data_IF_019192179340
#
_entry.id   IF_019192179340
#
_cell.length_a   1.000
_cell.length_b   1.000
_cell.length_c   1.000
_cell.angle_alpha   90.00
_cell.angle_beta   90.00
_cell.angle_gamma   90.00
#
_symmetry.space_group_name_H-M   'P 1'
#
loop_
_entity.id
_entity.type
_entity.pdbx_description
1 polymer ?
#
# COMPACT_ATOMS: atom_id res chain seq x y z
N UNK A 1 -11.38 0.20 10.17
CA UNK A 1 -11.64 -0.87 11.49
C UNK A 1 -13.04 -1.72 11.10
N UNK A 2 -14.17 -1.42 10.52
CA UNK A 2 -15.14 -2.57 10.64
C UNK A 2 -14.49 -3.65 9.36
N UNK A 3 -13.65 -3.57 8.42
CA UNK A 3 -13.49 -4.34 7.70
C UNK A 3 -12.28 -5.21 8.39
N UNK A 4 -11.57 -5.02 8.79
CA UNK A 4 -10.37 -5.66 9.77
C UNK A 4 -11.20 -6.56 10.59
N UNK A 5 -12.37 -6.03 11.67
CA UNK A 5 -12.65 -6.51 12.55
C UNK A 5 -13.61 -8.09 11.70
N UNK A 6 -14.45 -7.50 10.56
CA UNK A 6 -14.96 -8.70 9.67
C UNK A 6 -14.22 -9.87 9.51
N UNK A 7 -12.69 -9.46 9.08
CA UNK A 7 -11.73 -10.29 8.48
C UNK A 7 -11.75 -10.70 9.53
N UNK A 8 -10.91 -10.21 10.80
CA UNK A 8 -10.50 -10.97 11.92
C UNK A 8 -11.20 -12.20 12.87
N UNK A 9 -12.57 -11.59 12.65
CA UNK A 9 -13.85 -12.86 13.12
C UNK A 9 -13.68 -14.19 12.23
N UNK A 10 -13.70 -13.90 10.92
CA UNK A 10 -13.76 -15.27 10.28
C UNK A 10 -12.24 -16.06 10.63
N UNK A 11 -11.33 -15.05 10.53
CA UNK A 11 -10.14 -15.69 10.56
C UNK A 11 -9.68 -16.67 12.07
N UNK A 12 -10.50 -15.99 13.50
CA UNK A 12 -10.62 -16.45 14.56
C UNK A 12 -11.31 -17.71 14.59
N UNK A 13 -12.74 -17.94 13.53
CA UNK A 13 -13.62 -18.40 13.65
C UNK A 13 -12.79 -19.57 12.93
N UNK A 14 -11.77 -20.12 11.94
CA UNK A 14 -11.15 -20.84 11.30
C UNK A 14 -10.58 -21.10 12.04
N UNK A 15 -9.55 -20.17 12.78
CA UNK A 15 -9.13 -21.04 13.77
C UNK A 15 -9.07 -21.88 14.74
N UNK A 16 -10.34 -21.34 15.27
CA UNK A 16 -11.11 -22.25 16.80
C UNK A 16 -11.69 -23.69 16.02
N UNK A 17 -11.99 -23.63 14.67
CA UNK A 17 -12.03 -24.81 14.17
C UNK A 17 -10.76 -26.28 13.98
N UNK A 18 -10.10 -25.12 12.90
CA UNK A 18 -8.66 -25.66 13.25
C UNK A 18 -8.14 -26.63 14.49
N UNK A 19 -7.87 -25.58 15.67
CA UNK A 19 -7.62 -26.15 16.83
C UNK A 19 -8.67 -27.21 17.22
N UNK A 20 -10.21 -27.25 17.17
CA UNK A 20 -10.92 -28.15 17.65
C UNK A 20 -10.99 -29.58 16.59
N UNK A 21 -9.73 -30.02 15.56
CA UNK A 21 -9.22 -30.93 15.51
C UNK A 21 -8.19 -31.44 16.00
N UNK A 22 -7.88 -30.92 16.89
CA UNK A 22 -6.68 -31.74 17.82
C UNK A 22 -5.06 -31.58 17.48
N UNK A 23 -4.22 -31.32 18.35
CA UNK A 23 -2.87 -31.55 17.48
C UNK A 23 -2.66 -32.95 17.22
N UNK A 24 -2.22 -32.68 15.64
CA UNK A 24 -1.46 -34.06 15.56
C UNK A 24 -0.40 -34.70 16.17
N UNK A 25 -0.55 -36.05 16.06
CA UNK A 25 0.70 -36.52 17.05
C UNK A 25 2.47 -36.11 16.48
N UNK A 26 1.86 -36.07 15.27
CA UNK A 26 3.15 -35.59 14.09
C UNK A 26 4.13 -34.70 14.68
N UNK A 27 3.50 -33.59 15.38
CA UNK A 27 3.99 -32.15 15.85
C UNK A 27 4.89 -32.02 16.98
N UNK A 28 5.58 -32.20 16.89
CA UNK A 28 6.94 -31.71 17.57
C UNK A 28 6.67 -30.54 18.27
N UNK A 29 6.46 -30.47 19.88
CA UNK A 29 6.20 -28.62 20.13
C UNK A 29 5.97 -28.39 21.19
N UNK A 30 5.34 -27.14 22.00
CA UNK A 30 4.81 -26.92 22.91
C UNK A 30 3.28 -26.72 22.71
N UNK A 31 1.86 -26.42 23.43
CA UNK A 31 0.91 -25.68 23.00
C UNK A 31 1.59 -24.57 22.24
N UNK A 32 1.83 -23.18 22.70
CA UNK A 32 1.99 -22.24 22.29
C UNK A 32 3.11 -22.55 21.14
N UNK A 33 3.77 -23.12 20.51
CA UNK A 33 4.45 -23.38 19.33
C UNK A 33 3.04 -23.98 18.21
N UNK A 34 2.38 -24.62 18.63
CA UNK A 34 1.35 -25.44 17.97
C UNK A 34 0.47 -24.27 18.00
N UNK A 35 -0.21 -23.65 18.71
CA UNK A 35 -0.78 -22.21 18.70
C UNK A 35 -0.29 -21.10 17.78
N UNK A 36 0.95 -20.72 17.56
CA UNK A 36 1.38 -19.99 15.98
C UNK A 36 1.85 -21.01 15.36
N UNK A 37 1.77 -22.31 15.15
CA UNK A 37 1.58 -22.88 13.69
C UNK A 37 0.24 -22.69 13.00
N UNK A 38 -0.74 -23.18 13.86
CA UNK A 38 -2.10 -22.82 13.95
C UNK A 38 -2.55 -21.77 12.95
N UNK A 39 -2.12 -20.32 13.74
CA UNK A 39 -2.02 -19.29 13.26
C UNK A 39 -1.44 -18.75 11.90
N UNK A 40 -0.24 -19.22 11.35
CA UNK A 40 0.07 -19.26 10.34
C UNK A 40 -0.85 -19.91 9.09
N UNK A 41 -0.90 -21.61 9.47
CA UNK A 41 -1.63 -22.47 8.46
C UNK A 41 -2.93 -21.75 8.25
N UNK A 42 -3.66 -20.83 9.26
CA UNK A 42 -5.39 -20.55 8.77
C UNK A 42 -5.00 -18.84 8.08
N UNK A 43 -3.62 -18.44 8.54
CA UNK A 43 -3.69 -16.95 7.75
C UNK A 43 -2.85 -17.26 5.96
N UNK A 44 -2.11 -18.05 5.87
CA UNK A 44 -1.66 -18.87 4.75
C UNK A 44 -2.78 -19.65 3.95
N UNK A 45 -3.83 -20.38 4.42
CA UNK A 45 -5.22 -20.71 3.53
C UNK A 45 -5.76 -19.35 3.63
N UNK A 46 -6.15 -18.27 4.58
CA UNK A 46 -6.60 -17.52 3.30
C UNK A 46 -6.02 -16.77 2.60
N UNK A 47 -4.29 -16.57 2.55
CA UNK A 47 -4.06 -15.72 1.78
C UNK A 47 -4.21 -16.52 0.00
N UNK A 48 -3.50 -17.47 0.18
CA UNK A 48 -4.16 -18.60 -1.19
C UNK A 48 -5.55 -18.21 -1.51
N UNK A 49 -6.43 -18.55 -0.70
CA UNK A 49 -8.08 -18.48 -1.08
C UNK A 49 -8.13 -16.65 -1.76
N UNK A 50 -7.80 -16.35 -1.32
CA UNK A 50 -7.80 -14.52 -1.84
C UNK A 50 -7.15 -14.32 -2.83
N UNK A 51 -6.41 -15.00 -3.16
CA UNK A 51 -5.43 -14.67 -4.26
C UNK A 51 -6.62 -15.47 -5.93
N UNK A 52 -7.61 -16.33 -5.81
CA UNK A 52 -8.17 -17.01 -6.51
C UNK A 52 -9.85 -16.15 -6.53
N UNK A 53 -10.38 -16.14 -5.67
CA UNK A 53 -11.27 -15.19 -4.96
C UNK A 53 -11.86 -13.80 -5.79
N UNK A 54 -12.67 -14.20 -7.00
CA UNK A 54 -13.45 -12.98 -7.71
C UNK A 54 -14.07 -12.22 -6.97
N UNK A 55 -14.37 -12.45 -5.68
CA UNK A 55 -15.70 -11.67 -5.12
C UNK A 55 -15.35 -12.33 -3.32
N UNK A 56 -15.83 -11.14 -2.63
CA UNK A 56 -15.83 -11.65 -1.25
C UNK A 56 -14.67 -10.60 -0.36
N UNK A 57 -15.15 -10.51 0.86
CA UNK A 57 -14.36 -10.05 1.79
C UNK A 57 -12.79 -10.87 2.18
N UNK A 58 -11.90 -9.86 2.14
CA UNK A 58 -10.42 -10.80 2.20
C UNK A 58 -9.31 -9.41 2.64
N UNK A 59 -8.49 -9.94 2.59
CA UNK A 59 -6.65 -8.72 2.93
C UNK A 59 -6.70 -7.77 1.71
N UNK A 60 -6.97 -8.21 1.02
CA UNK A 60 -7.09 -6.74 -0.70
C UNK A 60 -8.23 -6.01 -0.59
N UNK A 61 -9.19 -6.64 -0.30
CA UNK A 61 -10.84 -5.62 0.08
C UNK A 61 -10.57 -5.02 0.98
N UNK A 62 -10.16 -6.07 2.24
CA UNK A 62 -10.04 -4.55 3.50
C UNK A 62 -9.16 -3.46 3.55
N UNK A 63 -7.72 -3.67 2.59
CA UNK A 63 -6.69 -2.49 2.23
C UNK A 63 -7.40 -1.54 1.42
N UNK A 64 -8.20 -2.31 0.06
CA UNK A 64 -8.97 -1.30 -0.56
C UNK A 64 -10.01 -0.50 0.40
N UNK A 65 -11.16 -0.54 1.44
CA UNK A 65 -11.58 -0.10 2.00
C UNK A 65 -11.21 0.87 2.64
N UNK A 66 -9.81 0.91 3.59
CA UNK A 66 -9.16 1.54 3.81
C UNK A 66 -8.71 2.42 3.59
N UNK A 67 -7.91 2.23 2.03
CA UNK A 67 -7.97 2.99 0.74
C UNK A 67 -8.78 4.62 0.52
N UNK A 68 -10.16 3.96 0.34
CA UNK A 68 -11.23 4.53 0.01
C UNK A 68 -11.45 5.41 0.87
N UNK A 69 -11.51 5.07 2.38
CA UNK A 69 -12.03 5.70 3.76
C UNK A 69 -11.00 7.01 4.01
N UNK A 70 -9.88 6.97 3.70
CA UNK A 70 -8.15 7.52 3.67
C UNK A 70 -8.31 8.66 2.08
N UNK A 71 -9.27 8.58 1.03
CA UNK A 71 -9.13 9.37 -0.33
C UNK A 71 -8.92 10.37 0.29
N UNK A 72 -10.29 10.66 1.10
CA UNK A 72 -10.75 12.38 0.98
C UNK A 72 -9.09 13.18 1.96
N UNK A 73 -9.01 12.64 2.47
CA UNK A 73 -7.85 13.06 3.86
C UNK A 73 -6.56 13.34 3.51
N UNK A 74 -6.43 12.30 2.51
CA UNK A 74 -5.36 12.58 1.80
C UNK A 74 -5.44 13.37 0.66
N UNK A 75 -6.43 13.52 -0.25
CA UNK A 75 -6.59 14.81 -1.13
C UNK A 75 -6.84 16.08 -0.47
N UNK A 76 -7.16 15.73 0.80
CA UNK A 76 -7.30 17.58 1.32
C UNK A 76 -5.60 17.67 1.62
N UNK A 77 -4.84 16.65 2.47
CA UNK A 77 -3.32 17.11 2.66
C UNK A 77 -2.70 17.31 1.67
N UNK A 78 -2.84 16.87 0.46
CA UNK A 78 -2.20 17.33 -0.95
C UNK A 78 -2.91 18.51 -1.40
N UNK A 79 -3.86 18.69 -1.07
CA UNK A 79 -4.50 19.93 -1.60
C UNK A 79 -3.95 20.95 -0.48
N UNK A 80 -3.55 21.07 0.25
CA UNK A 80 -2.74 21.80 1.41
C UNK A 80 -1.31 22.40 0.88
N UNK A 81 -0.78 20.91 0.52
CA UNK A 81 0.84 20.93 0.39
C UNK A 81 0.97 21.52 -1.10
N UNK A 82 -0.28 21.24 -2.27
CA UNK A 82 0.48 21.93 -3.49
C UNK A 82 0.09 23.37 -3.51
N UNK A 83 -0.53 24.52 -2.25
CA UNK A 83 -0.10 25.41 -1.79
C UNK A 83 1.04 25.62 -1.21
N UNK A 84 1.61 25.13 -0.79
CA UNK A 84 2.57 25.49 -0.17
C UNK A 84 4.08 25.11 -0.65
N UNK A 85 3.77 23.77 -1.83
CA UNK A 85 5.12 23.73 -2.31
C UNK A 85 5.01 23.49 -3.95
N UNK A 86 3.38 24.11 -4.59
CA UNK A 86 3.64 23.87 -6.43
C UNK A 86 3.31 22.69 -6.32
N UNK A 87 3.46 22.11 -7.90
CA UNK A 87 3.02 20.85 -7.90
C UNK A 87 3.40 19.52 -7.12
N UNK A 88 2.35 19.15 -6.95
CA UNK A 88 2.36 17.54 -6.24
C UNK A 88 2.03 16.06 -7.08
N UNK A 89 2.47 15.13 -6.48
CA UNK A 89 2.49 13.94 -7.46
C UNK A 89 1.94 13.13 -6.24
N UNK A 90 0.43 12.80 -6.45
CA UNK A 90 -0.72 11.80 -6.10
C UNK A 90 -0.68 10.52 -6.23
N UNK A 91 -0.22 9.75 -5.85
CA UNK A 91 -0.31 8.42 -5.92
C UNK A 91 -1.30 7.31 -5.30
N UNK A 92 -1.83 6.68 -6.05
CA UNK A 92 -3.06 5.61 -5.24
C UNK A 92 -2.75 4.28 -6.15
N UNK A 93 -3.56 3.39 -5.56
CA UNK A 93 -3.63 1.87 -5.85
C UNK A 93 -4.63 1.37 -6.98
N UNK A 94 -5.82 1.88 -6.29
CA UNK A 94 -7.05 1.50 -6.78
C UNK A 94 -7.88 3.12 -7.41
N UNK A 95 -8.24 3.04 -8.17
CA UNK A 95 -9.20 3.56 -8.93
C UNK A 95 -9.76 4.39 -8.67
N UNK A 96 -11.20 3.85 -7.83
CA UNK A 96 -12.07 4.27 -6.86
C UNK A 96 -11.56 4.98 -6.08
N UNK A 97 -10.25 4.85 -5.40
CA UNK A 97 -9.75 6.09 -5.03
C UNK A 97 -9.20 7.61 -5.59
N UNK A 98 -8.17 6.97 -6.55
CA UNK A 98 -8.12 8.12 -7.55
C UNK A 98 -9.19 8.77 -8.07
N UNK A 99 -10.33 8.22 -8.29
CA UNK A 99 -12.14 9.32 -8.51
C UNK A 99 -11.89 10.08 -7.41
N UNK A 100 -12.25 9.07 -6.14
CA UNK A 100 -12.76 10.20 -4.77
C UNK A 100 -11.44 11.26 -5.06
N UNK A 101 -10.51 11.16 -4.97
CA UNK A 101 -8.83 12.33 -4.68
C UNK A 101 -9.33 13.77 -5.76
N UNK A 102 -9.99 13.01 -7.63
CA UNK A 102 -10.14 13.78 -8.47
C UNK A 102 -11.09 14.56 -8.10
N UNK A 103 -12.27 13.94 -7.61
CA UNK A 103 -14.00 14.61 -7.09
C UNK A 103 -13.64 15.91 -5.81
N UNK A 104 -12.59 15.73 -5.03
CA UNK A 104 -11.83 16.43 -4.04
C UNK A 104 -11.32 17.20 -4.34
N UNK A 105 -10.51 17.26 -5.29
CA UNK A 105 -9.42 18.23 -5.86
C UNK A 105 -10.51 19.45 -7.02
N UNK A 106 -11.09 18.61 -7.64
CA UNK A 106 -12.52 19.63 -8.31
C UNK A 106 -12.95 20.10 -7.51
N UNK A 107 -13.26 19.83 -6.37
CA UNK A 107 -14.32 20.75 -5.36
C UNK A 107 -13.29 22.21 -4.70
N UNK A 108 -12.22 22.09 -4.79
CA UNK A 108 -11.13 23.04 -4.03
C UNK A 108 -10.47 23.91 -5.38
N UNK A 109 -11.01 23.72 -6.82
CA UNK A 109 -10.57 24.47 -7.66
C UNK A 109 -8.91 24.15 -8.14
N UNK A 110 -8.64 23.01 -7.53
CA UNK A 110 -7.41 22.40 -8.35
C UNK A 110 -7.29 21.68 -9.77
N UNK A 111 -6.96 22.39 -10.56
CA UNK A 111 -6.98 21.67 -11.91
C UNK A 111 -5.59 20.70 -11.72
N UNK A 112 -5.98 19.27 -11.88
CA UNK A 112 -5.17 18.37 -12.57
C UNK A 112 -4.83 17.76 -13.21
N UNK A 113 -4.00 16.46 -13.39
CA UNK A 113 -3.66 15.18 -14.61
C UNK A 113 -3.89 14.15 -14.29
N UNK A 114 -4.39 12.77 -14.91
CA UNK A 114 -4.63 11.74 -14.21
C UNK A 114 -3.74 10.67 -15.37
N UNK A 115 -3.03 10.13 -14.71
CA UNK A 115 -1.89 9.24 -15.03
C UNK A 115 -2.15 7.61 -14.67
N UNK A 116 -3.26 6.98 -15.63
CA UNK A 116 -3.80 5.74 -15.20
C UNK A 116 -3.01 4.46 -16.51
N UNK A 117 -3.50 3.10 -16.27
CA UNK A 117 -3.30 1.97 -16.59
C UNK A 117 -3.87 2.05 -18.23
N UNK A 118 -4.69 2.48 -18.59
CA UNK A 118 -5.74 2.09 -19.55
C UNK A 118 -5.17 2.88 -20.41
N UNK A 119 -4.39 4.56 -20.09
CA UNK A 119 -4.39 5.25 -21.32
C UNK A 119 -3.58 4.74 -22.46
N UNK A 120 -3.34 5.54 -23.38
CA UNK A 120 -2.89 5.51 -25.14
C UNK A 120 -1.38 6.02 -24.76
N UNK A 121 -0.56 5.35 -25.13
CA UNK A 121 0.81 6.41 -24.84
C UNK A 121 0.63 8.08 -25.41
N UNK A 122 -0.14 8.54 -26.54
CA UNK A 122 -0.27 9.33 -26.99
C UNK A 122 -1.19 10.66 -25.36
N UNK A 123 -2.13 9.71 -25.10
CA UNK A 123 -3.01 10.41 -24.52
C UNK A 123 -1.88 10.63 -23.20
N UNK A 124 -1.49 9.81 -22.19
CA UNK A 124 -0.29 9.77 -21.25
C UNK A 124 0.46 10.70 -21.24
N UNK A 125 1.18 10.80 -22.79
CA UNK A 125 2.31 12.23 -23.16
C UNK A 125 1.74 13.40 -23.24
N UNK A 126 0.40 13.29 -23.20
CA UNK A 126 -0.20 14.61 -23.14
C UNK A 126 -0.29 15.29 -21.45
N UNK A 127 -0.38 14.16 -20.98
CA UNK A 127 -1.38 14.42 -19.34
C UNK A 127 0.54 14.66 -18.71
N UNK A 128 1.32 14.39 -19.09
CA UNK A 128 3.04 14.46 -18.75
C UNK A 128 3.53 16.08 -18.80
N UNK A 129 2.94 15.96 -20.31
CA UNK A 129 3.64 17.87 -20.99
C UNK A 129 2.69 18.64 -20.33
N UNK A 130 1.45 18.51 -20.07
CA UNK A 130 0.71 19.37 -18.99
C UNK A 130 0.96 19.49 -17.50
N UNK A 131 1.37 18.24 -16.86
CA UNK A 131 1.98 18.61 -15.73
C UNK A 131 2.97 19.41 -16.12
N UNK A 132 4.11 18.86 -16.80
CA UNK A 132 5.42 19.45 -16.42
C UNK A 132 5.53 21.35 -16.95
N UNK A 133 4.22 21.71 -17.86
CA UNK A 133 4.86 22.91 -18.99
C UNK A 133 3.22 23.67 -18.28
N UNK A 134 2.45 23.35 -18.21
CA UNK A 134 1.16 23.79 -17.44
C UNK A 134 1.01 24.47 -16.45
N UNK A 135 1.18 25.96 -15.79
CA UNK A 135 1.43 26.51 -14.57
C UNK A 135 0.42 26.37 -13.67
N UNK A 136 -0.69 26.04 -14.67
CA UNK A 136 -2.34 26.05 -13.41
C UNK A 136 -2.68 24.95 -12.99
N UNK A 137 -1.89 23.58 -13.80
CA UNK A 137 -2.06 22.12 -13.37
C UNK A 137 -1.32 22.06 -12.01
N UNK A 138 -1.68 21.91 -10.63
CA UNK A 138 -1.06 21.56 -9.03
C UNK A 138 -0.99 20.05 -8.39
N UNK A 139 -1.66 19.08 -9.22
CA UNK A 139 -1.68 17.79 -8.93
C UNK A 139 -1.43 16.86 -9.98
N UNK A 140 -0.67 15.63 -9.91
CA UNK A 140 -0.86 14.91 -10.64
C UNK A 140 -1.39 13.22 -9.85
N UNK A 141 -2.54 12.96 -10.28
CA UNK A 141 -3.10 12.04 -10.02
C UNK A 141 -2.87 10.50 -10.82
N UNK A 142 -2.01 9.90 -10.11
CA UNK A 142 -0.92 8.57 -10.58
C UNK A 142 -1.63 7.28 -10.26
N UNK A 143 -1.91 6.14 -10.62
CA UNK A 143 -1.71 4.91 -10.77
C UNK A 143 -0.20 4.42 -9.69
N UNK A 144 -0.38 3.93 -8.75
CA UNK A 144 1.41 2.95 -8.10
C UNK A 144 1.37 1.98 -9.23
N UNK A 145 0.51 1.19 -9.84
CA UNK A 145 0.81 -0.15 -10.58
C UNK A 145 0.67 0.23 -11.99
N UNK A 146 0.56 1.44 -12.61
CA UNK A 146 1.16 1.96 -14.15
C UNK A 146 2.40 1.23 -13.97
N UNK A 147 2.47 -0.32 -14.00
CA UNK A 147 4.19 -0.33 -14.45
C UNK A 147 4.40 -0.13 -15.83
N UNK A 148 6.17 -0.15 -16.01
CA UNK A 148 6.68 0.27 -17.72
C UNK A 148 6.29 1.78 -18.21
N UNK A 149 5.77 2.39 -17.39
CA UNK A 149 5.65 3.99 -17.84
C UNK A 149 6.86 4.47 -17.41
N UNK A 150 8.10 5.16 -18.22
CA UNK A 150 8.75 5.58 -17.81
C UNK A 150 8.52 7.19 -17.66
N UNK A 151 7.33 7.20 -16.80
CA UNK A 151 7.13 9.14 -16.30
C UNK A 151 8.10 10.06 -15.64
N UNK A 152 7.97 11.10 -16.58
CA UNK A 152 8.86 12.13 -15.93
C UNK A 152 8.01 13.06 -15.46
N UNK A 153 8.05 13.23 -13.60
CA UNK A 153 7.01 14.22 -13.48
C UNK A 153 7.99 14.93 -12.37
N UNK A 154 9.42 15.34 -13.18
CA UNK A 154 10.29 16.23 -12.13
C UNK A 154 9.93 17.67 -11.84
N UNK A 155 8.61 18.14 -12.57
CA UNK A 155 8.62 19.15 -12.12
C UNK A 155 7.28 19.79 -10.86
N UNK A 156 7.81 18.67 -10.09
CA UNK A 156 6.81 18.48 -8.80
C UNK A 156 8.41 17.84 -7.66
N UNK A 157 8.20 18.20 -6.52
CA UNK A 157 9.27 17.93 -5.77
C UNK A 157 8.93 17.04 -4.49
N UNK A 158 7.75 16.82 -4.55
CA UNK A 158 6.53 16.50 -3.45
C UNK A 158 5.83 15.54 -4.00
N UNK A 159 5.30 14.40 -3.12
CA UNK A 159 4.93 12.81 -3.65
C UNK A 159 3.71 12.79 -2.17
N UNK A 160 2.68 12.63 -2.57
CA UNK A 160 1.83 12.23 -1.60
C UNK A 160 1.86 10.50 -2.16
N UNK A 161 1.88 9.42 -1.12
CA UNK A 161 1.47 8.58 -1.08
C UNK A 161 0.20 7.41 -0.13
N UNK A 162 -1.31 8.04 -0.86
CA UNK A 162 -2.33 7.74 -0.27
C UNK A 162 -2.72 6.51 -0.36
N UNK A 163 -2.07 5.50 -0.66
CA UNK A 163 -2.17 4.57 -0.78
C UNK A 163 -0.74 3.54 -0.42
N UNK A 164 -0.45 2.48 0.17
CA UNK A 164 0.41 2.09 0.20
C UNK A 164 0.81 0.36 -0.83
N UNK A 165 1.34 -0.07 -1.69
CA UNK A 165 1.86 -1.27 -2.03
C UNK A 165 2.60 -2.05 -1.10
N UNK A 166 2.05 -3.50 -1.43
CA UNK A 166 3.00 -4.59 -0.46
C UNK A 166 4.12 -4.62 -0.83
N UNK A 167 5.04 -3.75 -1.33
CA UNK A 167 6.41 -4.00 -1.27
C UNK A 167 6.51 -2.08 -1.34
N UNK A 168 8.06 -2.34 -1.10
CA UNK A 168 8.77 -1.24 -0.78
C UNK A 168 9.38 -0.69 -2.45
N UNK A 169 9.50 -1.32 -3.17
CA UNK A 169 10.12 -1.48 -4.69
C UNK A 169 9.04 -0.50 -5.23
N UNK A 170 7.75 -1.21 -5.41
CA UNK A 170 7.02 -0.35 -6.11
C UNK A 170 6.38 1.38 -5.48
N UNK A 171 6.43 1.13 -4.29
CA UNK A 171 7.05 2.70 -3.84
C UNK A 171 8.25 3.36 -4.23
N UNK A 172 9.08 3.06 -3.78
CA UNK A 172 10.40 3.69 -5.01
C UNK A 172 10.25 3.52 -5.94
N UNK A 173 9.67 2.65 -7.17
CA UNK A 173 9.62 2.98 -8.11
C UNK A 173 9.20 4.46 -8.46
N UNK A 174 7.97 4.36 -7.47
CA UNK A 174 6.86 5.38 -7.82
C UNK A 174 7.39 6.85 -7.62
N UNK A 175 8.35 6.87 -6.21
CA UNK A 175 9.25 7.96 -6.00
C UNK A 175 9.85 8.40 -7.01
N UNK A 176 10.71 7.50 -8.01
CA UNK A 176 11.95 7.52 -8.58
C UNK A 176 11.25 8.34 -9.99
N UNK A 177 10.21 8.68 -10.09
CA UNK A 177 9.09 8.99 -11.41
C UNK A 177 9.71 10.49 -10.88
N UNK A 178 9.97 11.30 -9.71
CA UNK A 178 9.90 12.45 -9.04
C UNK A 178 11.32 12.83 -9.07
N UNK A 179 12.03 11.85 -8.53
CA UNK A 179 13.91 11.55 -8.18
C UNK A 179 14.13 10.96 -9.38
N UNK A 180 14.47 12.15 -10.49
CA UNK A 180 15.15 11.61 -11.52
C UNK A 180 16.35 12.98 -11.76
N UNK A 181 17.47 12.41 -12.49
CA UNK A 181 18.03 13.28 -12.89
C UNK A 181 17.14 14.41 -13.61
N UNK A 182 18.16 15.42 -13.34
CA UNK A 182 17.48 17.35 -13.79
C UNK A 182 16.49 17.53 -12.90
N UNK A 183 16.24 16.68 -11.75
CA UNK A 183 15.70 17.66 -10.27
C UNK A 183 16.84 18.38 -9.36
N UNK A 184 16.48 19.33 -9.33
CA UNK A 184 16.92 19.97 -7.86
C UNK A 184 16.85 20.62 -6.92
N UNK A 185 15.09 20.04 -6.98
CA UNK A 185 15.28 19.98 -4.64
C UNK A 185 14.99 18.66 -4.86
N UNK A 186 15.23 18.50 -2.99
CA UNK A 186 15.13 17.65 -2.52
C UNK A 186 13.61 16.72 -2.51
N UNK A 187 13.56 15.46 -2.90
CA UNK A 187 12.44 14.83 -3.19
C UNK A 187 11.84 14.43 -1.48
N UNK A 188 10.72 15.02 -1.44
CA UNK A 188 10.05 14.60 -0.07
C UNK A 188 8.59 13.68 -0.71
N UNK A 189 8.84 12.26 0.30
CA UNK A 189 7.56 11.69 0.13
C UNK A 189 7.09 11.36 1.10
N UNK A 190 5.19 11.57 1.34
CA UNK A 190 4.30 11.67 2.44
C UNK A 190 3.49 10.65 2.66
N UNK A 191 3.48 9.52 3.38
CA UNK A 191 3.38 7.96 3.10
C UNK A 191 1.53 8.35 3.94
N UNK A 192 0.78 8.17 3.74
CA UNK A 192 -0.79 8.70 4.72
C UNK A 192 -0.97 7.30 5.11
N UNK A 193 -0.82 7.27 6.49
CA UNK A 193 -1.49 5.76 7.02
C UNK A 193 -2.57 6.25 7.95
N UNK A 194 -3.05 4.88 7.93
CA UNK A 194 -4.62 4.94 8.74
C UNK A 194 -3.94 4.68 10.13
N UNK A 195 -4.01 5.51 11.13
CA UNK A 195 -3.49 5.20 12.66
C UNK A 195 -4.98 4.67 13.15
N UNK A 196 -4.01 3.37 13.68
CA UNK A 196 -5.08 2.13 14.93
C UNK A 196 -6.05 1.13 13.70
N UNK A 197 -5.35 1.20 12.47
CA UNK A 197 -5.70 -0.24 12.06
C UNK A 197 -4.28 -0.52 11.76
N UNK A 198 -4.78 -1.75 10.41
CA UNK A 198 -3.39 -2.41 9.85
C UNK A 198 -2.90 -1.79 9.34
N UNK A 199 -3.02 -0.71 8.49
CA UNK A 199 -1.89 0.44 7.69
C UNK A 199 -1.09 0.47 8.16
N UNK A 200 -1.05 0.52 9.48
CA UNK A 200 0.35 0.94 10.42
C UNK A 200 1.08 -0.15 10.73
N UNK A 201 0.42 -1.36 10.65
CA UNK A 201 1.02 -3.19 10.40
C UNK A 201 2.20 -2.51 9.34
N UNK A 202 1.09 -2.84 8.44
CA UNK A 202 1.94 -2.94 7.26
C UNK A 202 2.87 -2.34 6.68
N UNK A 203 2.37 -0.61 6.99
CA UNK A 203 3.82 0.15 6.84
C UNK A 203 5.15 -0.31 7.82
N UNK A 204 4.98 -0.67 9.14
CA UNK A 204 5.97 -1.06 9.52
C UNK A 204 6.83 -2.68 8.76
N UNK A 205 5.63 -3.16 8.44
CA UNK A 205 6.57 -4.83 7.73
C UNK A 205 7.33 -3.98 6.19
N UNK A 206 6.79 -3.54 5.57
CA UNK A 206 7.54 -3.12 4.34
C UNK A 206 8.52 -2.38 4.87
N UNK A 207 9.03 -1.49 5.79
CA UNK A 207 10.03 -0.77 6.54
C UNK A 207 11.21 -1.89 6.54
N UNK A 208 10.53 -2.98 7.85
CA UNK A 208 11.49 -3.94 8.07
C UNK A 208 12.21 -4.60 7.00
N UNK A 209 11.24 -4.97 5.76
CA UNK A 209 12.00 -5.99 5.19
C UNK A 209 12.77 -5.45 4.43
N UNK A 210 12.25 -3.62 4.28
CA UNK A 210 13.53 -3.00 2.99
C UNK A 210 14.84 -2.84 3.76
N UNK A 211 14.64 -2.49 4.81
CA UNK A 211 15.93 -2.57 6.11
C UNK A 211 16.87 -4.01 6.17
N UNK A 212 16.03 -5.12 5.98
CA UNK A 212 16.63 -6.72 5.89
C UNK A 212 17.34 -6.83 4.31
N UNK A 213 16.66 -6.41 3.17
CA UNK A 213 16.99 -6.03 2.10
C UNK A 213 18.48 -5.22 1.90
N UNK A 214 18.47 -4.19 2.41
CA UNK A 214 19.38 -3.31 2.77
C UNK A 214 20.60 -4.23 3.37
N UNK A 215 20.45 -4.40 4.39
CA UNK A 215 21.65 -5.00 5.47
C UNK A 215 22.49 -6.33 4.36
N UNK A 216 21.32 -7.14 3.69
CA UNK A 216 21.81 -8.50 3.11
C UNK A 216 22.60 -7.82 1.61
N UNK A 217 22.58 -6.65 1.22
CA UNK A 217 23.45 -6.03 0.37
C UNK A 217 24.65 -5.00 0.47
N UNK A 218 24.66 -5.16 1.81
CA UNK A 218 25.47 -3.85 2.51
C UNK A 218 26.40 -5.32 3.17
N UNK A 219 26.43 -6.55 2.55
CA UNK A 219 27.00 -7.67 2.99
C UNK A 219 26.95 -8.01 4.61
N UNK A 220 25.93 -7.24 5.08
CA UNK A 220 26.40 -7.82 7.15
C UNK A 220 25.52 -9.28 7.08
N UNK A 221 25.73 -9.54 8.41
CA UNK A 221 24.74 -11.03 9.04
C UNK A 221 23.90 -10.15 9.38
N UNK A 222 22.73 -11.00 8.73
CA UNK A 222 21.45 -11.04 8.84
C UNK A 222 20.99 -12.23 9.46
N UNK A 223 19.95 -11.92 10.64
CA UNK A 223 19.51 -13.46 11.12
C UNK A 223 18.43 -13.45 10.06
N UNK A 224 18.11 -14.71 9.85
CA UNK A 224 17.30 -15.03 8.59
C UNK A 224 16.09 -14.61 9.32
N UNK A 225 15.19 -13.01 8.87
CA UNK A 225 14.05 -13.03 8.90
C UNK A 225 12.78 -13.70 8.79
N UNK A 226 11.86 -13.64 8.86
CA UNK A 226 10.64 -14.44 8.06
C UNK A 226 10.90 -14.35 6.78
N UNK A 227 11.07 -15.19 5.66
CA UNK A 227 10.95 -15.35 4.70
C UNK A 227 9.06 -15.04 3.95
N UNK A 228 8.73 -14.36 5.20
CA UNK A 228 7.05 -14.54 4.37
C UNK A 228 6.70 -12.87 3.82
N UNK A 229 5.89 -12.73 2.61
CA UNK A 229 5.29 -11.87 2.31
C UNK A 229 4.40 -11.14 2.74
N UNK A 230 4.35 -9.81 3.15
CA UNK A 230 3.98 -8.65 4.11
C UNK A 230 2.31 -9.14 4.15
N UNK A 231 2.21 -9.64 3.03
CA UNK A 231 0.31 -10.16 3.10
C UNK A 231 -0.11 -10.77 4.10
N UNK A 232 0.98 -11.98 4.33
CA UNK A 232 1.01 -12.84 5.05
C UNK A 232 1.10 -12.88 6.56
N UNK A 233 2.54 -11.58 7.08
CA UNK A 233 2.93 -11.18 8.39
C UNK A 233 1.84 -10.38 8.46
N UNK A 234 1.03 -9.59 7.72
CA UNK A 234 -0.12 -8.65 8.26
C UNK A 234 -1.73 -9.45 8.45
N UNK A 235 -2.16 -11.09 7.86
CA UNK A 235 -2.79 -11.85 8.24
C UNK A 235 -2.40 -12.22 9.67
N UNK A 236 -1.33 -12.83 9.60
CA UNK A 236 -0.43 -13.57 11.40
C UNK A 236 -0.57 -12.23 12.20
N UNK A 237 -0.63 -10.95 12.00
CA UNK A 237 -0.59 -10.03 12.57
C UNK A 237 -2.19 -9.78 13.21
N UNK A 238 -2.46 -9.38 12.26
CA UNK A 238 -4.37 -9.56 12.55
C UNK A 238 -4.91 -10.49 13.19
N UNK A 239 -4.48 -11.84 13.06
CA UNK A 239 -5.04 -13.10 13.73
C UNK A 239 -4.96 -13.30 14.81
N UNK A 240 -3.23 -12.79 15.58
CA UNK A 240 -2.73 -12.73 17.06
C UNK A 240 -3.33 -11.94 17.20
N UNK A 241 -3.93 -11.18 17.09
CA UNK A 241 -4.26 -9.45 18.03
C UNK A 241 -5.65 -9.65 17.81
N UNK A 242 -6.12 -10.18 17.32
CA UNK A 242 -8.01 -10.74 17.35
C UNK A 242 -7.91 -12.13 18.73
N UNK A 243 -6.80 -13.20 18.50
CA UNK A 243 -6.84 -13.91 19.95
C UNK A 243 -6.72 -13.85 20.78
N UNK A 244 -6.01 -12.20 21.45
CA UNK A 244 -5.65 -11.93 22.76
C UNK A 244 -6.74 -10.98 23.09
#
# INVERSE_FOLDING_TARGET
RQAEKELADRLVARFHRAAAAGRPDTFDGDDEAHRRHLIRLVAQSELEESKSAKTGDNVFTMVRKIGQAKAGLAADYTAQLARSVGKVVFFAKHIDVMDQAEEAFAARELKTISIRGDQSALSRQKEIDAFNNDPDVSVAVCSLTAAGVGLNLQAASNVVLAELSWTAAEQTQAIDRVHRIGQEEPVTAWRIIAAQTIDSKIAELIDAKQGLAARALDGSDVEAGSADSVQLDALIHLLTDALD
#
